data_IF_103648963796
#
_entry.id   IF_103648963796
#
_cell.length_a   1.000
_cell.length_b   1.000
_cell.length_c   1.000
_cell.angle_alpha   90.00
_cell.angle_beta   90.00
_cell.angle_gamma   90.00
#
_symmetry.space_group_name_H-M   'P 1'
#
loop_
_entity.id
_entity.type
_entity.pdbx_description
1 polymer ?
#
# COMPACT_ATOMS: atom_id res chain seq x y z
N UNK A 1 46.87 -47.35 -24.60
CA UNK A 1 45.85 -46.49 -25.47
C UNK A 1 44.73 -47.18 -25.78
N UNK A 2 43.29 -46.52 -25.50
CA UNK A 2 41.84 -46.76 -25.82
C UNK A 2 41.25 -45.64 -26.07
N UNK A 3 40.88 -45.62 -26.91
CA UNK A 3 40.04 -43.95 -27.16
C UNK A 3 38.65 -44.66 -27.52
N UNK A 4 37.53 -44.31 -26.47
CA UNK A 4 36.76 -44.68 -26.32
C UNK A 4 35.97 -43.03 -26.87
N UNK A 5 35.25 -43.56 -28.03
CA UNK A 5 34.19 -42.64 -28.89
C UNK A 5 32.55 -42.79 -27.88
N UNK A 6 32.49 -42.20 -27.20
CA UNK A 6 30.91 -42.30 -26.56
C UNK A 6 30.33 -41.65 -27.61
N UNK A 7 29.51 -42.98 -28.09
CA UNK A 7 27.93 -41.99 -28.69
C UNK A 7 26.82 -41.84 -27.91
N UNK A 8 26.67 -40.65 -27.88
CA UNK A 8 25.57 -40.37 -27.14
C UNK A 8 24.33 -40.58 -27.93
N UNK A 9 23.55 -41.62 -27.94
CA UNK A 9 22.18 -41.80 -28.36
C UNK A 9 21.33 -40.53 -28.91
N UNK A 10 21.33 -40.53 -29.95
CA UNK A 10 20.57 -39.42 -30.16
C UNK A 10 18.61 -38.96 -29.83
N UNK A 11 18.25 -40.21 -29.93
CA UNK A 11 17.15 -40.72 -29.31
C UNK A 11 16.34 -39.99 -28.55
N UNK A 12 17.15 -39.28 -27.44
CA UNK A 12 16.71 -38.52 -26.42
C UNK A 12 16.49 -36.84 -26.12
N UNK A 13 16.91 -36.17 -27.33
CA UNK A 13 17.08 -34.79 -27.25
C UNK A 13 15.79 -34.15 -27.95
N UNK A 14 14.68 -34.33 -27.38
CA UNK A 14 13.69 -33.47 -28.06
C UNK A 14 14.08 -32.27 -27.84
N UNK A 15 14.18 -31.57 -29.16
CA UNK A 15 14.33 -30.29 -29.69
C UNK A 15 12.52 -29.82 -29.63
N UNK A 16 12.42 -28.78 -28.58
CA UNK A 16 11.21 -28.05 -29.03
C UNK A 16 11.39 -26.92 -29.04
N UNK A 17 11.63 -26.80 -30.53
CA UNK A 17 11.48 -25.37 -30.80
C UNK A 17 10.22 -24.51 -30.74
N UNK A 18 10.46 -23.66 -28.99
CA UNK A 18 8.93 -22.58 -29.18
C UNK A 18 9.29 -21.73 -30.46
N UNK A 19 8.30 -21.47 -31.22
CA UNK A 19 8.42 -20.30 -32.31
C UNK A 19 7.63 -19.12 -31.43
N UNK A 20 8.64 -18.16 -30.70
CA UNK A 20 8.54 -17.17 -30.26
C UNK A 20 7.82 -16.34 -31.55
N UNK A 21 6.63 -16.50 -32.09
CA UNK A 21 6.06 -15.60 -32.74
C UNK A 21 6.37 -13.87 -32.62
N UNK A 22 7.33 -13.55 -33.01
CA UNK A 22 7.52 -11.82 -33.79
C UNK A 22 6.64 -11.24 -34.21
N UNK A 23 6.15 -10.72 -33.08
CA UNK A 23 4.72 -9.80 -33.29
C UNK A 23 4.95 -8.60 -34.28
N UNK A 24 4.06 -9.01 -35.52
CA UNK A 24 3.94 -7.93 -36.44
C UNK A 24 4.31 -6.27 -36.01
N UNK A 25 4.63 -5.41 -36.84
CA UNK A 25 4.72 -4.17 -36.35
C UNK A 25 3.34 -3.29 -36.31
N UNK A 26 2.35 -4.12 -37.47
CA UNK A 26 0.93 -3.57 -37.13
C UNK A 26 -0.01 -4.10 -35.92
N UNK A 27 0.38 -5.53 -35.11
CA UNK A 27 -0.17 -5.70 -34.03
C UNK A 27 0.81 -5.18 -32.68
N UNK A 28 2.50 -4.69 -33.06
CA UNK A 28 2.59 -3.73 -31.94
C UNK A 28 1.61 -2.39 -31.88
N UNK A 29 1.38 -1.29 -32.64
CA UNK A 29 1.27 -0.26 -33.29
C UNK A 29 -0.27 -0.58 -32.26
N UNK A 30 -0.78 -1.36 -33.10
CA UNK A 30 -2.65 -1.24 -32.32
C UNK A 30 -2.37 -2.01 -30.79
N UNK A 31 -1.23 -2.35 -30.19
CA UNK A 31 -1.20 -3.04 -28.87
C UNK A 31 -1.13 -1.69 -27.91
N UNK A 32 -0.07 -0.70 -28.54
CA UNK A 32 0.26 0.23 -28.07
C UNK A 32 -1.08 1.67 -27.95
N UNK A 33 -1.56 1.67 -29.19
CA UNK A 33 -2.95 2.07 -29.14
C UNK A 33 -4.50 2.05 -28.19
N UNK A 34 -4.14 0.95 -27.88
CA UNK A 34 -5.49 -0.05 -26.88
C UNK A 34 -4.46 0.65 -25.81
N UNK A 35 -3.23 0.37 -25.43
CA UNK A 35 -2.92 1.00 -24.03
C UNK A 35 -2.67 2.45 -23.50
N UNK A 36 -2.61 3.16 -24.62
CA UNK A 36 -2.33 4.45 -24.34
C UNK A 36 -4.25 4.94 -24.60
N UNK A 37 -5.32 3.91 -25.02
CA UNK A 37 -6.48 4.65 -24.85
C UNK A 37 -7.02 3.89 -24.00
N UNK A 38 -6.33 3.02 -22.86
CA UNK A 38 -7.08 2.54 -21.77
C UNK A 38 -6.53 3.36 -20.95
N UNK A 39 -5.33 4.09 -21.01
CA UNK A 39 -4.49 5.23 -20.18
C UNK A 39 -5.63 6.46 -19.70
N UNK A 40 -5.80 6.79 -21.22
CA UNK A 40 -6.53 7.57 -21.40
C UNK A 40 -7.77 8.26 -20.70
N UNK A 41 -8.31 6.88 -21.07
CA UNK A 41 -9.85 6.85 -20.13
C UNK A 41 -9.89 6.37 -18.83
N UNK A 42 -8.75 5.08 -18.36
CA UNK A 42 -8.63 5.45 -16.39
C UNK A 42 -8.21 6.86 -16.01
N UNK A 43 -7.63 7.90 -16.74
CA UNK A 43 -6.87 9.27 -16.15
C UNK A 43 -8.02 9.91 -16.41
N UNK A 44 -9.36 10.16 -17.34
CA UNK A 44 -10.61 10.64 -17.46
C UNK A 44 -11.53 10.42 -16.22
N UNK A 45 -11.58 8.59 -15.84
CA UNK A 45 -12.46 8.32 -14.69
C UNK A 45 -12.07 8.73 -13.31
N UNK A 46 -10.40 8.83 -13.57
CA UNK A 46 -9.71 9.57 -12.07
C UNK A 46 -9.88 10.89 -11.76
N UNK A 47 -9.94 11.45 -13.26
CA UNK A 47 -10.33 13.13 -12.75
C UNK A 47 -12.07 13.02 -12.23
N UNK A 48 -13.08 12.32 -12.91
CA UNK A 48 -14.07 12.48 -12.71
C UNK A 48 -14.32 11.89 -10.95
N UNK A 49 -13.73 11.17 -10.74
CA UNK A 49 -14.17 10.45 -9.39
C UNK A 49 -13.27 11.51 -8.59
N UNK A 50 -12.28 11.96 -8.50
CA UNK A 50 -11.86 13.35 -8.02
C UNK A 50 -12.59 14.35 -8.11
N UNK A 51 -13.73 15.11 -9.00
CA UNK A 51 -14.38 16.17 -8.57
C UNK A 51 -15.52 15.14 -7.85
N UNK A 52 -15.73 14.25 -8.14
CA UNK A 52 -17.36 14.37 -7.20
C UNK A 52 -16.68 13.75 -5.53
N UNK A 53 -15.54 13.06 -5.28
CA UNK A 53 -15.42 13.48 -4.17
C UNK A 53 -15.42 14.76 -3.60
N UNK A 54 -14.70 15.72 -4.32
CA UNK A 54 -14.15 17.23 -3.64
C UNK A 54 -15.69 17.77 -3.68
N UNK A 55 -16.70 17.03 -4.29
CA UNK A 55 -18.07 17.95 -4.72
C UNK A 55 -19.01 17.43 -3.18
N UNK A 56 -18.71 16.28 -3.18
CA UNK A 56 -18.73 15.22 -1.57
C UNK A 56 -18.78 15.93 -0.23
N UNK A 57 -17.26 16.06 -0.34
CA UNK A 57 -16.20 16.90 0.75
C UNK A 57 -17.16 18.07 1.15
N UNK A 58 -17.09 19.05 0.02
CA UNK A 58 -17.95 20.07 -0.45
C UNK A 58 -18.99 20.29 0.36
N UNK A 59 -19.74 19.18 -0.07
CA UNK A 59 -21.23 19.15 0.78
C UNK A 59 -21.20 18.65 2.31
N UNK A 60 -20.73 17.91 2.56
CA UNK A 60 -20.54 17.45 4.48
C UNK A 60 -19.62 18.28 4.89
N UNK A 61 -18.32 19.56 4.24
CA UNK A 61 -18.18 20.30 4.69
C UNK A 61 -19.58 21.56 5.65
N UNK A 62 -20.48 21.70 4.63
CA UNK A 62 -21.80 22.60 4.23
C UNK A 62 -22.69 21.76 5.26
N UNK A 63 -22.59 21.48 5.72
CA UNK A 63 -23.65 20.58 6.26
C UNK A 63 -23.35 20.29 7.65
N UNK A 64 -22.11 20.21 7.97
CA UNK A 64 -21.29 20.69 9.34
C UNK A 64 -21.47 21.91 9.93
N UNK A 65 -20.65 22.35 8.85
CA UNK A 65 -21.03 24.61 8.96
C UNK A 65 -22.59 24.59 9.53
N UNK A 66 -22.99 24.53 9.14
CA UNK A 66 -24.87 24.61 8.76
C UNK A 66 -25.15 23.62 10.20
N UNK A 67 -24.77 22.58 11.09
CA UNK A 67 -24.73 22.05 12.12
C UNK A 67 -24.44 22.71 13.47
N UNK A 68 -23.16 23.57 13.33
CA UNK A 68 -22.34 24.04 14.12
C UNK A 68 -23.39 25.01 14.21
N UNK A 69 -23.56 26.10 13.13
CA UNK A 69 -24.57 27.51 13.26
C UNK A 69 -25.64 27.12 13.59
N UNK A 70 -26.58 25.95 13.88
CA UNK A 70 -27.31 25.78 14.28
C UNK A 70 -27.17 25.63 15.84
N UNK A 71 -26.37 24.66 16.72
CA UNK A 71 -26.07 24.68 18.08
C UNK A 71 -25.76 26.08 18.20
N UNK A 72 -24.80 26.94 17.65
CA UNK A 72 -24.49 28.00 18.63
C UNK A 72 -25.34 29.13 18.38
N UNK A 73 -26.59 29.10 17.93
CA UNK A 73 -27.68 29.30 18.18
C UNK A 73 -28.68 28.81 19.21
N UNK A 74 -28.97 27.88 19.62
CA UNK A 74 -29.18 26.98 20.87
C UNK A 74 -28.36 27.50 21.83
N UNK A 75 -27.49 27.99 22.08
CA UNK A 75 -26.41 28.08 23.37
C UNK A 75 -26.64 29.73 23.41
N UNK A 76 -26.91 30.30 22.85
CA UNK A 76 -27.33 31.73 22.97
C UNK A 76 -28.69 32.06 23.40
N UNK A 77 -29.24 31.02 22.96
CA UNK A 77 -30.58 31.12 23.49
C UNK A 77 -30.91 30.57 25.18
N UNK A 78 -29.72 29.90 25.58
CA UNK A 78 -29.66 28.97 26.89
C UNK A 78 -28.94 30.19 27.64
N UNK A 79 -27.98 30.70 27.53
CA UNK A 79 -27.51 32.04 28.06
C UNK A 79 -27.47 33.48 28.60
N UNK A 80 -29.16 32.74 28.65
CA UNK A 80 -30.10 34.29 28.51
C UNK A 80 -31.11 34.41 30.01
N UNK A 81 -31.21 33.14 30.54
CA UNK A 81 -31.92 32.69 32.11
C UNK A 81 -31.00 31.83 32.85
N UNK A 82 -30.65 32.78 33.81
CA UNK A 82 -29.86 32.33 35.06
C UNK A 82 -28.63 33.16 35.58
N UNK A 83 -28.56 34.37 36.42
CA UNK A 83 -28.00 34.79 37.42
C UNK A 83 -28.20 34.13 38.26
N UNK A 84 -27.41 33.52 39.37
CA UNK A 84 -27.11 34.00 40.48
C UNK A 84 -26.80 32.37 41.25
N UNK A 85 -25.05 33.23 41.78
CA UNK A 85 -25.19 32.75 43.43
C UNK A 85 -24.02 31.56 43.72
N UNK A 86 -22.73 31.90 43.71
CA UNK A 86 -22.01 31.22 45.04
C UNK A 86 -20.98 30.04 44.70
N UNK A 87 -19.49 30.76 45.30
CA UNK A 87 -18.78 30.84 46.17
C UNK A 87 -18.44 29.20 46.62
N UNK A 88 -17.48 28.82 46.50
CA UNK A 88 -15.93 28.26 48.08
C UNK A 88 -15.42 27.00 47.11
N UNK A 89 -13.85 27.25 47.48
CA UNK A 89 -12.94 25.79 48.16
C UNK A 89 -12.03 25.64 46.97
N UNK A 90 -11.03 26.12 47.68
CA UNK A 90 -9.38 25.97 47.01
C UNK A 90 -8.95 24.74 47.88
N UNK A 91 -8.07 23.91 47.20
CA UNK A 91 -7.11 23.42 47.24
C UNK A 91 -6.17 22.85 46.39
N UNK A 92 -4.75 22.76 45.72
CA UNK A 92 -3.51 22.73 46.42
C UNK A 92 -3.08 21.42 46.44
N UNK A 93 -2.43 20.64 45.13
CA UNK A 93 -1.44 19.65 45.38
C UNK A 93 -0.27 18.83 43.90
N UNK A 94 0.69 19.62 44.47
CA UNK A 94 1.80 19.50 43.74
C UNK A 94 2.51 17.94 44.12
N UNK A 95 2.95 17.64 42.73
CA UNK A 95 3.66 16.06 42.89
C UNK A 95 4.96 16.17 41.83
N UNK A 96 5.85 16.42 41.76
CA UNK A 96 6.72 16.23 41.23
C UNK A 96 7.38 14.78 41.29
N UNK A 97 7.73 14.32 39.67
CA UNK A 97 8.61 13.12 39.84
C UNK A 97 9.70 12.73 38.60
N UNK A 98 10.64 13.38 38.74
CA UNK A 98 11.96 12.97 37.31
C UNK A 98 12.33 11.26 38.18
N UNK A 99 12.52 10.80 36.96
CA UNK A 99 13.66 9.95 37.08
C UNK A 99 14.46 9.60 35.78
N UNK A 100 15.78 10.13 35.51
CA UNK A 100 16.39 9.45 34.06
C UNK A 100 16.85 8.42 34.25
N UNK A 101 17.21 7.07 33.42
CA UNK A 101 17.80 5.84 33.25
C UNK A 101 18.40 5.80 32.28
N UNK A 102 19.61 6.74 31.85
CA UNK A 102 20.37 5.74 31.04
C UNK A 102 20.96 4.32 31.28
N UNK A 103 20.82 3.96 29.86
CA UNK A 103 21.59 2.29 29.97
C UNK A 103 21.47 2.22 27.96
N UNK A 104 23.00 2.38 28.07
CA UNK A 104 23.73 2.11 26.85
C UNK A 104 24.00 0.38 26.70
N UNK A 105 23.70 -0.32 25.63
CA UNK A 105 23.86 -1.64 25.48
C UNK A 105 23.36 -2.14 24.22
N UNK A 106 24.16 -2.85 23.04
CA UNK A 106 24.19 -3.54 22.14
C UNK A 106 22.56 -4.25 21.66
N UNK A 107 22.39 -2.96 20.50
CA UNK A 107 21.04 -3.04 19.57
C UNK A 107 20.97 -3.86 18.41
N UNK A 108 22.24 -4.76 18.13
CA UNK A 108 22.52 -4.93 16.50
C UNK A 108 21.18 -6.52 16.00
N UNK A 109 21.88 -7.05 17.29
CA UNK A 109 20.62 -8.55 17.22
C UNK A 109 18.46 -7.88 17.47
N UNK A 110 18.48 -7.00 18.36
CA UNK A 110 17.28 -6.56 18.53
C UNK A 110 16.66 -5.94 17.43
N UNK A 111 17.29 -5.49 16.29
CA UNK A 111 16.64 -4.14 15.81
C UNK A 111 15.95 -5.14 14.45
N UNK A 112 16.80 -6.21 14.01
CA UNK A 112 16.64 -6.68 12.89
C UNK A 112 15.70 -7.96 13.56
N UNK A 113 15.16 -8.34 14.79
CA UNK A 113 14.26 -9.44 15.34
C UNK A 113 12.94 -8.68 15.22
N UNK A 114 12.74 -7.59 15.40
CA UNK A 114 11.98 -5.97 15.96
C UNK A 114 11.04 -5.82 14.60
N UNK A 115 12.30 -5.72 13.34
CA UNK A 115 11.78 -5.06 11.65
C UNK A 115 11.42 -6.38 11.27
N UNK A 116 11.39 -7.77 11.21
CA UNK A 116 10.91 -8.60 10.70
C UNK A 116 9.77 -9.29 11.55
N UNK A 117 9.32 -8.55 13.00
CA UNK A 117 7.77 -8.97 13.19
C UNK A 117 6.95 -7.87 13.06
N UNK A 118 7.44 -6.68 13.13
CA UNK A 118 7.00 -5.49 12.28
C UNK A 118 6.75 -5.77 10.67
N UNK A 119 7.24 -6.54 10.17
CA UNK A 119 6.97 -6.64 8.47
C UNK A 119 6.23 -7.96 8.39
N UNK A 120 6.35 -9.13 9.41
CA UNK A 120 5.03 -9.97 9.47
C UNK A 120 3.57 -9.32 10.03
N UNK A 121 3.44 -8.55 10.63
CA UNK A 121 2.35 -8.04 11.28
C UNK A 121 1.77 -6.83 10.50
N UNK A 122 2.58 -6.15 9.53
CA UNK A 122 2.43 -5.76 7.93
C UNK A 122 1.48 -6.69 7.04
N UNK A 123 2.18 -7.59 6.77
CA UNK A 123 1.33 -8.99 5.80
C UNK A 123 0.11 -9.95 6.65
N UNK A 124 -0.01 -9.88 8.20
CA UNK A 124 -0.88 -10.32 8.68
C UNK A 124 -2.59 -9.38 8.50
N UNK A 125 -1.91 -8.27 8.84
CA UNK A 125 -2.90 -7.00 8.81
C UNK A 125 -3.20 -7.14 7.39
N UNK A 126 -2.33 -6.74 6.27
CA UNK A 126 -2.65 -6.94 4.76
C UNK A 126 -3.85 -8.08 4.34
N UNK A 127 -3.68 -9.80 4.87
CA UNK A 127 -4.63 -10.48 4.30
C UNK A 127 -5.87 -10.53 4.75
N UNK A 128 -6.28 -9.52 5.88
CA UNK A 128 -7.98 -9.37 6.22
C UNK A 128 -8.29 -8.51 5.02
N UNK A 129 -8.13 -8.13 3.98
CA UNK A 129 -8.42 -7.37 2.80
C UNK A 129 -8.36 -8.31 1.45
N UNK A 130 -8.20 -9.28 1.56
CA UNK A 130 -8.29 -10.60 0.49
C UNK A 130 -9.45 -10.51 0.15
N UNK A 131 -10.03 -10.42 -1.28
CA UNK A 131 -10.87 -10.52 -2.05
C UNK A 131 -11.81 -9.36 -2.01
N UNK A 132 -10.64 -8.08 -1.44
CA UNK A 132 -12.00 -6.88 -1.45
C UNK A 132 -11.57 -6.25 -2.91
N UNK A 133 -12.52 -5.29 -3.42
CA UNK A 133 -12.65 -5.16 -4.89
C UNK A 133 -11.44 -3.88 -5.06
N UNK A 134 -10.87 -4.29 -6.58
CA UNK A 134 -10.00 -2.94 -6.80
C UNK A 134 -10.83 -1.85 -7.41
N UNK A 135 -10.74 -0.64 -7.61
CA UNK A 135 -10.80 0.63 -7.99
C UNK A 135 -9.66 1.36 -8.23
N UNK A 136 -9.46 1.50 -9.42
CA UNK A 136 -8.42 2.45 -9.91
C UNK A 136 -9.02 4.15 -9.15
N UNK A 137 -7.41 4.51 -8.59
CA UNK A 137 -7.54 5.47 -7.67
C UNK A 137 -8.10 5.61 -6.50
N UNK A 138 -8.61 4.37 -5.98
CA UNK A 138 -8.99 4.38 -4.66
C UNK A 138 -8.17 4.25 -3.45
N UNK A 139 -8.87 4.00 -2.62
CA UNK A 139 -8.07 4.50 -0.92
C UNK A 139 -8.71 3.94 0.45
N UNK A 140 -9.75 2.71 0.19
CA UNK A 140 -10.43 1.94 0.94
C UNK A 140 -10.05 0.99 0.39
N UNK A 141 -9.67 0.21 1.89
CA UNK A 141 -9.37 -0.79 1.87
C UNK A 141 -10.33 -2.00 1.77
N UNK A 142 -11.58 -1.97 1.97
CA UNK A 142 -12.98 -2.75 2.17
C UNK A 142 -13.49 -2.14 0.69
N UNK A 143 -13.93 -0.88 -0.01
CA UNK A 143 -14.91 -0.61 -0.47
C UNK A 143 -14.21 -0.14 -1.91
N UNK A 144 -12.87 -0.68 -1.92
CA UNK A 144 -12.20 -0.31 -3.33
C UNK A 144 -11.02 0.54 -3.18
N UNK A 145 -9.60 -0.27 -3.69
CA UNK A 145 -8.56 0.32 -3.69
C UNK A 145 -7.57 -0.38 -5.04
N UNK A 146 -6.89 0.78 -5.35
CA UNK A 146 -5.89 0.21 -6.32
C UNK A 146 -4.56 -0.21 -5.74
N UNK A 147 -3.69 -0.72 -6.21
CA UNK A 147 -2.06 -0.81 -5.86
C UNK A 147 -1.52 -0.62 -5.23
N UNK A 148 -1.16 0.59 -5.22
CA UNK A 148 -0.79 1.77 -4.46
C UNK A 148 -1.48 2.38 -3.05
N UNK A 149 -2.80 2.20 -3.85
CA UNK A 149 -3.86 3.07 -2.27
C UNK A 149 -3.73 1.73 -1.50
N UNK A 150 -4.10 0.31 -1.47
CA UNK A 150 -3.81 -0.86 -1.05
C UNK A 150 -2.13 -0.51 0.18
N UNK A 151 -1.14 -0.41 -0.27
CA UNK A 151 -0.13 -0.49 0.41
C UNK A 151 0.29 0.60 1.28
N UNK A 152 -0.25 1.57 0.56
CA UNK A 152 -0.62 2.96 1.23
C UNK A 152 -1.63 2.78 2.82
N UNK A 153 -3.10 2.56 2.31
CA UNK A 153 -4.01 2.00 3.54
C UNK A 153 -3.24 0.94 4.76
N UNK A 154 -2.49 -0.17 4.10
CA UNK A 154 -2.25 -1.12 4.82
C UNK A 154 -1.03 -0.02 5.86
N UNK A 155 -0.15 0.06 5.37
CA UNK A 155 1.26 0.71 6.17
C UNK A 155 0.54 2.37 7.18
N UNK A 156 -0.51 2.61 6.69
CA UNK A 156 -0.95 3.83 7.42
C UNK A 156 -1.77 3.22 8.69
N UNK A 157 -2.44 1.91 8.68
CA UNK A 157 -2.29 1.36 10.52
C UNK A 157 -1.39 1.11 11.29
N UNK A 158 0.04 1.44 10.33
CA UNK A 158 1.36 0.91 11.51
C UNK A 158 1.81 2.60 11.85
N UNK A 159 0.69 3.63 11.61
CA UNK A 159 1.58 5.29 11.44
C UNK A 159 2.39 5.60 10.60
N UNK A 160 2.26 5.04 9.75
CA UNK A 160 3.18 5.12 8.35
C UNK A 160 2.48 5.82 7.32
N UNK A 161 2.77 6.84 6.89
CA UNK A 161 2.00 7.65 5.51
C UNK A 161 2.92 7.52 4.15
N UNK A 162 2.71 6.92 3.47
CA UNK A 162 3.23 6.44 2.36
C UNK A 162 2.80 7.37 1.49
N UNK A 163 3.48 8.00 0.07
CA UNK A 163 3.04 8.60 -1.08
C UNK A 163 2.09 7.58 -1.77
N UNK A 164 1.06 8.28 -2.62
CA UNK A 164 -0.18 7.74 -3.30
C UNK A 164 0.23 6.75 -4.45
N UNK A 165 1.44 7.27 -5.39
CA UNK A 165 2.08 6.86 -6.53
C UNK A 165 3.04 5.85 -6.11
N UNK A 166 2.50 4.11 -7.49
CA UNK A 166 3.50 3.14 -6.90
C UNK A 166 4.75 3.93 -7.09
N UNK A 167 5.20 4.97 -8.20
CA UNK A 167 6.57 5.40 -8.73
C UNK A 167 7.14 6.03 -7.70
N UNK A 168 6.55 6.86 -6.68
CA UNK A 168 7.07 7.58 -5.65
C UNK A 168 7.18 6.53 -4.34
N UNK A 169 6.18 5.49 -4.03
CA UNK A 169 6.73 4.43 -3.05
C UNK A 169 8.04 3.78 -3.56
N UNK A 170 8.32 3.51 -4.65
CA UNK A 170 9.37 3.09 -5.35
C UNK A 170 10.90 4.31 -4.30
N UNK A 171 10.69 5.20 -4.19
CA UNK A 171 11.64 5.67 -3.31
C UNK A 171 11.68 5.86 -1.80
N UNK A 172 10.93 4.83 -0.82
CA UNK A 172 10.20 5.16 0.27
C UNK A 172 11.52 3.91 0.89
N UNK A 173 11.73 4.30 2.43
CA UNK A 173 12.72 3.28 3.20
C UNK A 173 13.68 3.11 2.47
N UNK A 174 14.42 2.04 2.58
CA UNK A 174 15.82 1.48 2.51
C UNK A 174 15.41 0.53 0.90
N UNK A 175 16.47 0.50 0.38
CA UNK A 175 16.49 0.10 -0.73
C UNK A 175 16.77 -1.52 -0.09
N UNK A 176 16.20 -3.19 -0.77
CA UNK A 176 16.69 -4.16 -0.61
C UNK A 176 17.05 -4.95 -1.61
N UNK A 177 17.92 -5.91 -1.47
CA UNK A 177 17.85 -6.76 -2.35
C UNK A 177 16.95 -8.03 -2.88
N UNK A 178 16.83 -8.36 -3.95
CA UNK A 178 15.55 -9.60 -4.07
C UNK A 178 15.83 -10.97 -3.07
N UNK A 179 17.27 -11.07 -3.25
CA UNK A 179 17.95 -12.29 -2.12
C UNK A 179 17.36 -11.92 -0.65
N UNK A 180 17.49 -10.82 -0.53
CA UNK A 180 17.13 -10.57 0.90
C UNK A 180 15.86 -9.96 1.46
N UNK A 181 14.97 -9.97 0.51
CA UNK A 181 13.73 -9.56 0.81
C UNK A 181 12.65 -10.83 2.13
N UNK A 182 12.31 -9.84 2.95
CA UNK A 182 11.53 -10.26 4.05
C UNK A 182 9.97 -9.47 3.79
N UNK A 183 8.82 -10.67 4.62
CA UNK A 183 7.69 -10.40 4.56
C UNK A 183 7.73 -8.80 4.90
N UNK A 184 6.80 -8.41 4.67
CA UNK A 184 6.30 -6.77 4.60
C UNK A 184 7.46 -5.81 3.64
N UNK A 185 8.51 -6.28 3.14
CA UNK A 185 8.56 -5.12 2.44
C UNK A 185 7.86 -5.06 1.18
N UNK A 186 7.72 -3.83 0.37
CA UNK A 186 7.02 -3.44 -0.51
C UNK A 186 7.89 -3.55 -1.92
N UNK A 187 7.52 -4.18 -3.06
CA UNK A 187 7.75 -4.89 -4.05
C UNK A 187 7.16 -3.71 -5.15
N UNK A 188 7.82 -3.50 -6.12
CA UNK A 188 7.74 -2.15 -7.39
C UNK A 188 8.26 -2.75 -8.23
N UNK A 189 6.96 -2.52 -9.03
CA UNK A 189 7.01 -3.10 -10.59
C UNK A 189 6.80 -1.97 -11.58
N UNK A 190 6.62 -2.50 -12.54
CA UNK A 190 6.49 -0.68 -13.61
C UNK A 190 4.64 -1.06 -13.28
N UNK A 191 4.47 0.54 -13.19
CA UNK A 191 3.50 1.22 -13.04
C UNK A 191 2.30 0.33 -11.36
N UNK A 192 3.12 -0.75 -10.88
CA UNK A 192 2.21 -1.68 -10.02
C UNK A 192 3.50 -1.73 -8.95
N UNK A 193 2.56 -2.03 -7.77
CA UNK A 193 2.93 -1.86 -6.87
C UNK A 193 2.40 -3.13 -5.35
N UNK A 194 3.07 -3.93 -4.55
CA UNK A 194 2.32 -4.84 -3.52
C UNK A 194 3.47 -5.01 -2.19
N UNK A 195 3.04 -5.97 -1.19
CA UNK A 195 3.78 -6.36 -0.35
C UNK A 195 3.75 -7.99 -0.29
N UNK A 196 5.34 -7.72 0.00
CA UNK A 196 6.16 -9.31 0.12
C UNK A 196 5.18 -9.95 0.92
N UNK A 197 4.45 -10.87 1.05
CA UNK A 197 3.87 -11.83 2.19
C UNK A 197 5.07 -13.04 2.85
N UNK A 198 6.26 -13.14 2.11
CA UNK A 198 7.21 -14.30 2.24
C UNK A 198 6.59 -15.51 0.72
N UNK A 199 7.35 -16.71 1.05
CA UNK A 199 7.34 -17.75 0.30
C UNK A 199 6.93 -17.31 -1.19
N UNK A 200 7.58 -16.71 -1.54
CA UNK A 200 7.67 -16.10 -2.89
C UNK A 200 6.53 -15.54 -3.40
N UNK A 201 5.13 -15.10 -2.47
CA UNK A 201 4.40 -14.67 -2.81
C UNK A 201 4.29 -13.00 -2.57
N UNK A 202 3.24 -12.51 -3.58
CA UNK A 202 2.83 -10.82 -3.36
C UNK A 202 1.42 -10.70 -2.78
N UNK A 203 0.81 -10.06 -1.98
CA UNK A 203 -0.29 -9.83 -1.71
C UNK A 203 -0.36 -7.90 -2.16
N UNK A 204 -1.29 -8.13 -3.22
CA UNK A 204 -1.61 -7.06 -3.94
C UNK A 204 -3.08 -6.58 -4.39
N UNK A 205 -3.57 -5.21 -4.42
CA UNK A 205 -5.02 -5.03 -5.21
C UNK A 205 -4.46 -5.18 -7.01
N UNK A 206 -4.69 -6.05 -7.38
CA UNK A 206 -4.70 -6.60 -8.88
C UNK A 206 -5.06 -6.24 -10.02
N UNK A 207 -6.16 -5.98 -10.11
CA UNK A 207 -7.22 -5.55 -11.02
C UNK A 207 -8.64 -5.40 -10.49
N UNK A 208 -9.65 -5.16 -11.99
CA UNK A 208 -11.08 -4.64 -11.29
C UNK A 208 -11.76 -6.46 -11.26
N UNK A 209 -11.07 -7.72 -11.84
CA UNK A 209 -11.72 -9.05 -11.75
C UNK A 209 -11.08 -9.53 -10.55
N UNK A 210 -10.11 -9.48 -9.91
CA UNK A 210 -9.53 -10.20 -8.84
C UNK A 210 -9.57 -9.50 -7.76
N UNK A 211 -9.65 -8.10 -7.59
CA UNK A 211 -8.97 -7.46 -6.30
C UNK A 211 -7.91 -7.23 -5.88
N UNK A 212 -7.89 -7.66 -4.33
CA UNK A 212 -6.95 -7.73 -3.43
C UNK A 212 -6.75 -9.51 -3.56
N UNK A 213 -5.45 -9.52 -4.20
CA UNK A 213 -5.27 -11.45 -4.37
C UNK A 213 -3.62 -11.27 -3.74
N UNK A 214 -3.66 -12.84 -3.85
CA UNK A 214 -2.08 -13.13 -3.73
C UNK A 214 -1.64 -13.50 -4.92
N UNK A 215 -0.16 -13.31 -5.62
CA UNK A 215 0.31 -13.69 -6.69
C UNK A 215 1.98 -14.28 -6.12
N UNK A 216 1.82 -15.16 -6.78
CA UNK A 216 3.03 -15.92 -6.76
C UNK A 216 3.27 -16.79 -8.41
N UNK A 217 4.91 -16.61 -8.87
CA UNK A 217 5.78 -15.92 -8.02
C UNK A 217 5.89 -14.42 -7.93
N UNK A 218 7.50 -14.01 -7.04
CA UNK A 218 6.97 -12.89 -6.78
C UNK A 218 7.72 -11.72 -7.71
N UNK A 219 8.41 -12.63 -8.62
CA UNK A 219 8.71 -12.47 -10.34
C UNK A 219 8.10 -12.60 -11.32
N UNK A 220 6.52 -12.44 -11.36
CA UNK A 220 5.73 -12.68 -12.26
C UNK A 220 6.01 -11.46 -12.86
N UNK A 221 6.36 -10.26 -12.83
CA UNK A 221 6.45 -9.42 -13.49
C UNK A 221 8.26 -8.85 -13.02
N UNK A 222 9.25 -8.02 -13.65
CA UNK A 222 10.16 -7.60 -13.80
C UNK A 222 10.06 -6.76 -12.68
N UNK A 223 11.12 -7.00 -11.23
CA UNK A 223 10.76 -5.95 -10.07
C UNK A 223 12.18 -4.81 -10.29
N UNK A 224 11.14 -3.82 -10.19
CA UNK A 224 11.98 -2.55 -10.09
C UNK A 224 12.69 -1.98 -8.89
N UNK A 225 12.22 -2.73 -8.16
CA UNK A 225 12.87 -2.19 -6.56
C UNK A 225 12.12 -3.15 -5.26
N UNK A 226 12.97 -3.21 -4.75
CA UNK A 226 12.46 -3.99 -3.01
C UNK A 226 12.40 -2.71 -2.52
N UNK A 227 11.68 -2.52 -0.95
CA UNK A 227 11.69 -1.33 -0.16
C UNK A 227 11.53 -1.56 0.74
N UNK A 228 12.41 -1.69 1.96
CA UNK A 228 11.91 -1.81 3.83
C UNK A 228 11.60 -0.62 4.21
N UNK A 229 11.02 -0.73 4.97
CA UNK A 229 10.25 0.19 6.04
C UNK A 229 10.62 0.12 7.56
N UNK A 230 10.92 -0.80 8.08
CA UNK A 230 11.06 -1.62 9.32
C UNK A 230 12.26 -1.49 9.31
#
# INVERSE_FOLDING_TARGET
TADGDGYVALDYVTLSTEYIHAESKAEEEARLAREEAERQAAARAAEEARKAREAEAARAAAEQEATRKAAEKQEVKKSGAGSSAAAGGSSTGSGSGSSAGSGSGSSAGQSAQTASSNGQAVVDYARQFLGNPYVYGGNSLTNGTDCSGFVKGVYAAFGINLPRTSSEQRSVGYAVSLSEIQPGDIVCYSGHVGIYAGNNTLIHASNEKTGITLTSPVTYRSVLAVRRIF
#
